data_IF_260786783943
#
_entry.id   IF_260786783943
#
_cell.length_a   1.000
_cell.length_b   1.000
_cell.length_c   1.000
_cell.angle_alpha   90.00
_cell.angle_beta   90.00
_cell.angle_gamma   90.00
#
_symmetry.space_group_name_H-M   'P 1'
#
loop_
_entity.id
_entity.type
_entity.pdbx_description
1 polymer ?
#
# COMPACT_ATOMS: atom_id res chain seq x y z
N UNK A 1 22.74 11.37 -18.59
CA UNK A 1 23.69 9.94 -18.49
C UNK A 1 22.75 8.59 -18.72
N UNK A 2 22.61 7.98 -19.80
CA UNK A 2 21.84 6.55 -19.56
C UNK A 2 22.61 5.64 -18.51
N UNK A 3 22.35 5.63 -17.24
CA UNK A 3 22.83 4.39 -16.56
C UNK A 3 22.05 3.06 -17.30
N UNK A 4 22.98 2.50 -18.10
CA UNK A 4 22.59 1.17 -18.31
C UNK A 4 22.79 0.42 -17.39
N UNK A 5 21.79 -0.27 -16.94
CA UNK A 5 21.66 -1.41 -15.87
C UNK A 5 21.84 -2.70 -16.42
N UNK A 6 22.96 -3.14 -15.53
CA UNK A 6 23.56 -3.97 -16.15
C UNK A 6 22.79 -5.40 -15.16
N UNK A 7 22.05 -6.29 -15.44
CA UNK A 7 21.10 -7.12 -14.77
C UNK A 7 22.21 -8.55 -13.84
N UNK A 8 22.34 -8.49 -12.95
CA UNK A 8 22.71 -9.49 -11.78
C UNK A 8 22.84 -10.66 -12.56
N UNK A 9 23.56 -11.65 -12.59
CA UNK A 9 23.64 -13.16 -12.84
C UNK A 9 22.90 -13.86 -11.43
N UNK A 10 22.36 -15.03 -11.68
CA UNK A 10 21.69 -15.55 -10.92
C UNK A 10 22.50 -15.96 -9.32
N UNK A 11 23.94 -15.96 -9.61
CA UNK A 11 25.28 -16.33 -8.77
C UNK A 11 25.48 -15.63 -7.81
N UNK A 12 25.43 -13.60 -8.77
CA UNK A 12 25.67 -12.80 -8.32
C UNK A 12 24.70 -12.54 -7.09
N UNK A 13 23.21 -12.56 -7.21
CA UNK A 13 21.95 -12.17 -6.56
C UNK A 13 22.46 -13.45 -5.01
N UNK A 14 22.34 -14.83 -5.60
CA UNK A 14 22.87 -15.52 -4.25
C UNK A 14 24.11 -15.15 -3.81
N UNK A 15 24.76 -14.56 -3.92
CA UNK A 15 25.80 -14.32 -3.25
C UNK A 15 26.19 -12.76 -2.57
N UNK A 16 25.76 -11.93 -3.03
CA UNK A 16 24.83 -10.91 -2.71
C UNK A 16 24.26 -10.32 -1.61
N UNK A 17 23.17 -11.05 -2.20
CA UNK A 17 21.72 -10.82 -1.48
C UNK A 17 20.98 -9.68 -1.72
N UNK A 18 21.21 -8.75 -3.02
CA UNK A 18 20.52 -7.53 -3.15
C UNK A 18 18.81 -7.45 -2.56
N UNK A 19 18.46 -8.53 -2.82
CA UNK A 19 16.79 -8.49 -2.28
C UNK A 19 16.78 -8.18 -0.79
N UNK A 20 17.86 -8.13 -0.30
CA UNK A 20 17.26 -7.92 1.34
C UNK A 20 17.08 -6.21 1.73
N UNK A 21 18.70 -5.95 1.01
CA UNK A 21 18.22 -4.17 1.01
C UNK A 21 16.92 -3.32 0.63
N UNK A 22 16.43 -4.35 -0.57
CA UNK A 22 15.06 -3.74 -1.21
C UNK A 22 13.92 -4.49 -0.17
N UNK A 23 14.32 -4.95 1.61
CA UNK A 23 13.35 -5.33 2.65
C UNK A 23 12.42 -6.44 1.77
N UNK A 24 12.87 -7.50 1.17
CA UNK A 24 12.43 -8.88 1.44
C UNK A 24 13.47 -9.64 2.22
N UNK A 25 13.13 -10.70 2.53
CA UNK A 25 13.70 -11.88 3.85
C UNK A 25 13.77 -12.68 3.09
N UNK A 26 14.70 -13.62 3.38
CA UNK A 26 15.37 -14.56 3.21
C UNK A 26 14.55 -15.97 2.18
N UNK A 27 13.72 -15.95 3.24
CA UNK A 27 12.82 -16.88 3.23
C UNK A 27 11.43 -16.23 1.90
N UNK A 28 11.21 -15.03 1.98
CA UNK A 28 10.28 -14.12 1.12
C UNK A 28 10.94 -13.99 -0.49
N UNK A 29 12.06 -14.26 -0.43
CA UNK A 29 13.28 -14.71 -1.72
C UNK A 29 13.05 -16.07 -2.23
N UNK A 30 13.03 -17.23 -1.26
CA UNK A 30 12.96 -18.56 -1.84
C UNK A 30 11.51 -19.00 -1.99
N UNK A 31 10.47 -17.80 -0.97
CA UNK A 31 9.11 -18.63 -1.86
C UNK A 31 8.70 -17.70 -2.92
N UNK A 32 9.35 -16.49 -3.33
CA UNK A 32 9.22 -16.25 -4.78
C UNK A 32 9.87 -16.74 -6.12
N UNK A 33 10.95 -17.26 -5.48
CA UNK A 33 11.10 -18.21 -6.58
C UNK A 33 10.76 -19.46 -6.57
N UNK A 34 9.88 -19.80 -5.89
CA UNK A 34 9.71 -21.69 -5.75
C UNK A 34 8.02 -21.24 -6.69
N UNK A 35 7.19 -19.75 -6.37
CA UNK A 35 6.16 -19.49 -7.34
C UNK A 35 6.40 -18.85 -8.71
N UNK A 36 6.85 -18.49 -9.33
CA UNK A 36 7.63 -18.24 -10.53
C UNK A 36 8.36 -19.48 -11.08
N UNK A 37 9.11 -20.43 -10.54
CA UNK A 37 9.56 -21.40 -10.78
C UNK A 37 11.14 -21.51 -11.74
N UNK A 38 11.47 -20.40 -11.07
CA UNK A 38 13.11 -20.39 -11.47
C UNK A 38 13.65 -19.24 -10.57
N UNK A 39 15.17 -19.04 -10.25
CA UNK A 39 15.76 -18.00 -9.78
C UNK A 39 15.28 -16.66 -10.52
N UNK A 40 14.62 -15.77 -9.28
CA UNK A 40 14.49 -14.69 -9.48
C UNK A 40 15.26 -13.61 -10.72
N UNK A 41 15.57 -12.95 -11.25
CA UNK A 41 16.24 -11.48 -11.56
C UNK A 41 15.92 -10.06 -11.27
N UNK A 42 17.09 -9.19 -11.07
CA UNK A 42 16.91 -8.08 -10.49
C UNK A 42 15.69 -7.59 -10.68
N UNK A 43 15.26 -7.35 -12.11
CA UNK A 43 14.18 -6.96 -12.12
C UNK A 43 12.49 -7.77 -11.15
N UNK A 44 12.67 -8.68 -11.42
CA UNK A 44 11.67 -9.54 -10.79
C UNK A 44 11.65 -9.58 -8.92
N UNK A 45 13.01 -9.40 -8.84
CA UNK A 45 13.42 -9.01 -7.13
C UNK A 45 12.85 -7.50 -7.11
N UNK A 46 12.86 -6.72 -7.79
CA UNK A 46 12.61 -5.12 -7.85
C UNK A 46 10.88 -5.14 -7.62
N UNK A 47 10.24 -6.14 -8.86
CA UNK A 47 9.00 -6.28 -8.76
C UNK A 47 8.10 -6.53 -7.58
N UNK A 48 8.97 -8.13 -6.74
CA UNK A 48 8.61 -8.33 -6.00
C UNK A 48 8.31 -7.33 -4.61
N UNK A 49 10.08 -7.18 -4.56
CA UNK A 49 10.21 -5.97 -3.44
C UNK A 49 9.04 -4.88 -3.04
N UNK A 50 8.47 -4.13 -4.48
CA UNK A 50 7.34 -3.22 -4.29
C UNK A 50 5.92 -3.83 -4.10
N UNK A 51 5.91 -5.45 -4.88
CA UNK A 51 4.24 -5.67 -4.15
C UNK A 51 4.04 -6.42 -3.35
N UNK A 52 5.34 -7.06 -2.67
CA UNK A 52 5.37 -6.96 -0.90
C UNK A 52 6.07 -6.74 -0.12
N UNK A 53 5.40 -5.36 -0.56
CA UNK A 53 5.96 -4.45 0.53
C UNK A 53 4.88 -4.13 1.71
N UNK A 54 5.18 -3.46 2.99
CA UNK A 54 4.27 -2.67 4.19
C UNK A 54 3.27 -1.93 3.18
N UNK A 55 4.00 -1.09 2.02
CA UNK A 55 2.64 -0.08 1.38
C UNK A 55 2.16 -0.87 0.02
N UNK A 56 2.03 -1.86 -0.47
CA UNK A 56 1.00 -2.21 -1.13
C UNK A 56 0.26 -3.74 -0.45
N UNK A 57 1.10 -4.37 0.47
CA UNK A 57 1.00 -5.80 0.88
C UNK A 57 0.32 -5.19 2.45
N UNK A 58 0.62 -4.32 3.01
CA UNK A 58 0.67 -4.56 4.47
C UNK A 58 1.36 -5.38 4.79
N UNK A 59 2.98 -5.42 4.76
CA UNK A 59 2.98 -7.09 4.73
C UNK A 59 3.57 -7.26 6.28
N UNK A 60 3.90 -6.08 7.34
CA UNK A 60 4.03 -5.92 8.54
C UNK A 60 2.60 -5.65 9.75
N UNK A 61 1.86 -4.74 8.85
CA UNK A 61 0.78 -4.26 9.81
C UNK A 61 -0.94 -5.60 9.57
N UNK A 62 -1.01 -6.10 8.40
CA UNK A 62 -2.12 -6.51 8.29
C UNK A 62 -2.37 -7.60 9.35
N UNK A 63 -1.71 -8.45 9.95
CA UNK A 63 -1.70 -9.46 11.37
C UNK A 63 -2.33 -8.39 12.12
N UNK A 64 -1.92 -7.19 12.38
CA UNK A 64 -2.66 -6.19 13.34
C UNK A 64 -3.74 -5.67 13.31
N UNK A 65 -3.58 -4.74 11.84
CA UNK A 65 -5.05 -4.24 11.41
C UNK A 65 -6.43 -5.49 11.81
N UNK A 66 -5.99 -6.79 11.72
CA UNK A 66 -7.17 -7.49 11.36
C UNK A 66 -7.56 -7.60 12.78
N UNK A 67 -6.88 -8.10 13.86
CA UNK A 67 -7.47 -7.79 15.13
C UNK A 67 -8.21 -6.44 15.39
N UNK A 68 -8.41 -5.50 14.66
CA UNK A 68 -9.39 -4.57 15.41
C UNK A 68 -10.59 -5.00 14.88
N UNK A 69 -11.52 -4.46 16.04
CA UNK A 69 -13.35 -4.92 15.61
C UNK A 69 -13.54 -3.81 14.25
N UNK A 70 -14.28 -4.47 13.53
CA UNK A 70 -14.65 -3.49 12.00
C UNK A 70 -16.15 -4.12 11.81
N UNK A 71 -16.70 -5.27 12.77
CA UNK A 71 -18.33 -5.41 12.28
C UNK A 71 -19.14 -5.20 13.56
N UNK A 72 -19.78 -4.49 12.96
CA UNK A 72 -21.04 -4.28 13.85
C UNK A 72 -22.27 -3.51 13.07
N UNK A 73 -23.67 -3.63 13.60
CA UNK A 73 -25.01 -3.36 13.04
C UNK A 73 -24.85 -1.99 12.25
N UNK A 74 -24.07 -0.64 12.61
CA UNK A 74 -23.79 -0.20 11.62
C UNK A 74 -22.80 0.24 10.89
N UNK A 75 -21.67 -0.43 10.29
CA UNK A 75 -20.98 -0.57 9.43
C UNK A 75 -21.69 -1.08 8.38
N UNK A 76 -21.80 0.02 7.42
CA UNK A 76 -22.40 -0.39 6.12
C UNK A 76 -21.30 -0.37 5.14
N UNK A 77 -20.33 -0.13 5.52
CA UNK A 77 -18.85 -0.85 4.69
C UNK A 77 -17.68 -0.93 5.37
N UNK A 78 -16.70 -1.72 5.20
CA UNK A 78 -15.94 -1.93 6.02
C UNK A 78 -14.29 -1.80 5.52
N UNK A 79 -13.58 -2.56 5.84
CA UNK A 79 -12.18 -2.71 5.33
C UNK A 79 -12.12 -3.32 3.85
N UNK A 80 -11.42 -3.33 3.08
CA UNK A 80 -11.76 -3.57 1.89
C UNK A 80 -12.05 -2.45 0.48
N UNK A 81 -12.44 -1.66 0.94
CA UNK A 81 -13.20 -0.61 0.39
C UNK A 81 -12.48 1.07 0.31
N UNK A 82 -12.78 1.54 -0.95
CA UNK A 82 -12.08 2.93 -0.63
C UNK A 82 -11.93 3.60 0.46
N UNK A 83 -13.18 3.72 1.11
CA UNK A 83 -13.58 4.59 2.63
C UNK A 83 -14.42 3.93 3.23
N UNK A 84 -14.62 3.90 4.31
CA UNK A 84 -15.40 3.64 5.70
C UNK A 84 -16.81 4.10 5.28
N UNK A 85 -17.81 3.30 5.60
CA UNK A 85 -19.00 3.98 5.57
C UNK A 85 -19.89 3.51 6.91
N UNK A 86 -20.31 4.60 7.88
CA UNK A 86 -21.01 4.40 9.13
C UNK A 86 -22.63 4.76 9.19
N UNK A 87 -23.68 4.13 9.84
CA UNK A 87 -24.92 4.58 9.82
C UNK A 87 -24.75 5.02 10.65
N UNK A 88 -25.42 6.47 10.60
CA UNK A 88 -25.43 7.42 11.90
C UNK A 88 -27.21 8.07 12.14
N UNK A 89 -27.93 6.96 11.60
CA UNK A 89 -29.32 6.80 11.92
C UNK A 89 -30.32 7.76 11.17
N UNK A 90 -31.43 7.49 11.20
CA UNK A 90 -32.42 8.97 10.53
C UNK A 90 -32.25 8.16 9.18
N UNK A 91 -31.96 7.21 8.38
CA UNK A 91 -31.56 7.01 6.99
C UNK A 91 -30.48 7.70 6.48
N UNK A 92 -29.45 8.21 7.35
CA UNK A 92 -28.17 9.53 6.63
C UNK A 92 -26.87 7.91 7.24
N UNK A 93 -25.89 8.51 6.53
CA UNK A 93 -24.61 7.59 6.64
C UNK A 93 -23.74 8.96 6.49
N UNK A 94 -22.17 8.56 7.33
CA UNK A 94 -21.27 9.24 7.31
C UNK A 94 -19.79 8.39 6.45
N UNK A 95 -19.42 8.84 5.10
CA UNK A 95 -18.45 8.47 4.41
C UNK A 95 -17.39 9.12 5.27
N UNK A 96 -15.93 8.26 5.08
CA UNK A 96 -14.90 8.50 6.52
C UNK A 96 -13.71 7.98 5.11
N UNK A 97 -12.87 8.70 5.52
CA UNK A 97 -11.27 8.19 4.61
C UNK A 97 -10.21 8.82 5.51
N UNK A 98 -9.57 7.88 6.12
CA UNK A 98 -7.60 8.42 6.27
C UNK A 98 -6.59 8.00 5.39
N UNK A 99 -5.87 8.41 5.48
CA UNK A 99 -4.55 8.52 4.59
C UNK A 99 -3.41 9.29 4.80
N UNK A 100 -2.24 8.76 5.08
CA UNK A 100 -1.10 9.35 5.14
C UNK A 100 -0.45 9.47 3.72
N UNK A 101 -0.23 10.33 3.69
CA UNK A 101 0.59 10.87 2.37
C UNK A 101 2.25 11.30 2.19
N UNK A 102 2.63 10.58 3.47
CA UNK A 102 4.23 10.89 3.74
C UNK A 102 5.29 10.98 3.10
N UNK A 103 5.37 9.93 1.91
CA UNK A 103 6.71 9.87 0.97
C UNK A 103 6.86 10.68 0.12
N UNK A 104 5.43 10.73 -0.95
CA UNK A 104 5.72 11.90 -1.65
C UNK A 104 5.08 12.83 -0.84
N UNK A 105 4.80 13.66 -0.03
CA UNK A 105 4.94 14.96 0.42
C UNK A 105 6.63 15.06 1.33
N UNK A 106 7.46 14.00 1.64
CA UNK A 106 8.84 14.28 1.87
C UNK A 106 9.76 14.28 0.51
N UNK A 107 9.18 14.41 -0.32
CA UNK A 107 9.98 14.68 -1.51
C UNK A 107 9.39 16.04 -2.21
N UNK A 108 8.41 16.34 -2.37
CA UNK A 108 7.90 17.60 -2.75
C UNK A 108 6.46 17.71 -2.15
N UNK A 109 6.61 18.56 -1.15
CA UNK A 109 5.70 19.00 -0.39
C UNK A 109 4.32 19.43 -0.98
N UNK A 110 4.24 20.42 -1.70
CA UNK A 110 3.43 21.05 -2.32
C UNK A 110 2.50 19.95 -3.15
N UNK A 111 3.19 19.44 -4.15
CA UNK A 111 2.93 18.57 -4.88
C UNK A 111 2.25 16.92 -4.35
N UNK A 112 2.75 16.76 -2.97
CA UNK A 112 2.44 15.39 -2.18
C UNK A 112 1.06 16.06 -1.66
N UNK A 113 0.60 16.69 -1.32
CA UNK A 113 -0.24 17.07 -0.26
C UNK A 113 -1.51 17.59 -1.03
N UNK A 114 -1.15 18.04 -2.17
CA UNK A 114 -2.27 18.02 -3.31
C UNK A 114 -2.77 16.67 -3.90
N UNK A 115 -1.95 16.13 -4.16
CA UNK A 115 -2.72 14.35 -4.37
C UNK A 115 -3.13 13.64 -2.92
N UNK A 116 -2.61 13.75 -2.06
CA UNK A 116 -2.64 13.37 -0.65
C UNK A 116 -4.29 13.71 -0.32
N UNK A 117 -4.72 15.06 -0.53
CA UNK A 117 -6.08 16.06 -0.68
C UNK A 117 -6.82 15.70 -1.89
N UNK A 118 -6.30 15.38 -2.91
CA UNK A 118 -7.04 14.94 -3.91
C UNK A 118 -7.63 13.26 -4.31
N UNK A 119 -6.88 12.73 -3.43
CA UNK A 119 -6.99 11.23 -3.24
C UNK A 119 -7.68 10.98 -2.26
N UNK A 120 -7.92 11.46 -1.29
CA UNK A 120 -9.08 11.13 -0.15
C UNK A 120 -11.00 11.76 -0.61
N UNK A 121 -10.45 13.30 -1.60
CA UNK A 121 -11.93 13.74 -1.60
C UNK A 121 -12.32 13.09 -3.22
N UNK A 122 -11.24 12.19 -3.72
CA UNK A 122 -12.17 11.66 -4.62
C UNK A 122 -12.23 10.01 -4.19
N UNK A 123 -12.00 9.48 -3.21
CA UNK A 123 -12.47 8.00 -2.82
C UNK A 123 -13.57 8.14 -2.28
N UNK A 124 -14.19 9.52 -1.13
CA UNK A 124 -15.56 9.96 -0.79
C UNK A 124 -16.72 10.41 -2.24
N UNK A 125 -15.80 10.73 -3.00
CA UNK A 125 -16.77 10.75 -4.68
C UNK A 125 -16.83 9.62 -4.89
N UNK A 126 -16.01 8.88 -5.06
CA UNK A 126 -16.51 7.19 -5.38
C UNK A 126 -17.61 6.58 -4.82
N UNK A 127 -17.73 6.67 -3.70
CA UNK A 127 -18.96 5.83 -3.06
C UNK A 127 -20.06 6.93 -2.91
N UNK A 128 -20.39 7.79 -4.14
CA UNK A 128 -21.75 8.48 -3.99
C UNK A 128 -21.48 9.80 -2.96
N UNK A 129 -20.96 9.85 -1.88
CA UNK A 129 -20.92 10.99 -0.94
C UNK A 129 -20.19 12.18 -1.60
N UNK A 130 -20.67 13.49 -0.88
CA UNK A 130 -20.51 14.87 -1.04
C UNK A 130 -19.29 15.12 0.22
N UNK A 131 -18.39 15.44 -0.28
CA UNK A 131 -17.28 16.03 0.85
C UNK A 131 -17.89 16.79 1.87
N UNK A 132 -18.18 16.95 3.05
CA UNK A 132 -18.57 17.99 3.99
C UNK A 132 -17.52 18.86 4.83
N UNK A 133 -16.36 17.58 4.95
CA UNK A 133 -15.26 17.86 6.05
C UNK A 133 -13.53 17.92 5.54
N UNK A 134 -12.90 18.15 6.00
CA UNK A 134 -11.56 17.68 5.68
C UNK A 134 -10.98 17.64 7.04
N UNK A 135 -9.68 17.07 7.77
CA UNK A 135 -9.46 17.42 8.69
C UNK A 135 -7.80 17.10 8.31
N UNK A 136 -7.03 17.82 8.99
CA UNK A 136 -5.77 17.65 8.97
C UNK A 136 -4.69 17.15 10.23
N UNK A 137 -3.74 16.69 10.25
CA UNK A 137 -3.27 16.67 12.41
C UNK A 137 -1.77 16.57 11.91
#
# INVERSE_FOLDING_TARGET
MSVTHVEMSPEAIAEKKPYLALGLTEDEYHRFAELIGHQPNDTEIGLASGMWSEHCAYKYSKPILRQFWTKNDRVLMGPGEGAGVIDIGEGKAVVFKAESHNHPSAVEPYEGAATGVGGIIRDIFSIGAKPVAMLDS
#
